data_IF_966687695156
#
_entry.id   IF_966687695156
#
_cell.length_a   1.000
_cell.length_b   1.000
_cell.length_c   1.000
_cell.angle_alpha   90.00
_cell.angle_beta   90.00
_cell.angle_gamma   90.00
#
_symmetry.space_group_name_H-M   'P 1'
#
loop_
_entity.id
_entity.type
_entity.pdbx_description
1 polymer ?
#
# COMPACT_ATOMS: atom_id res chain seq x y z
N UNK A 1 -42.82 -41.39 50.52
CA UNK A 1 -43.12 -40.84 49.80
C UNK A 1 -42.05 -39.54 49.60
N UNK A 2 -41.84 -39.01 48.39
CA UNK A 2 -40.48 -38.22 47.81
C UNK A 2 -41.14 -36.86 48.23
N UNK A 3 -39.93 -36.22 48.57
CA UNK A 3 -40.02 -34.98 47.90
C UNK A 3 -38.50 -33.54 48.33
N UNK A 4 -37.97 -34.13 47.69
CA UNK A 4 -36.15 -33.10 47.79
C UNK A 4 -36.59 -31.57 47.41
N UNK A 5 -35.83 -30.89 48.56
CA UNK A 5 -36.32 -29.15 48.06
C UNK A 5 -34.88 -28.96 47.35
N UNK A 6 -34.90 -28.93 46.17
CA UNK A 6 -33.41 -28.50 45.60
C UNK A 6 -33.27 -27.09 45.30
N UNK A 7 -32.34 -26.44 46.05
CA UNK A 7 -32.00 -25.00 44.96
C UNK A 7 -29.67 -25.21 45.27
N UNK A 8 -30.09 -25.33 43.77
CA UNK A 8 -28.47 -25.40 43.86
C UNK A 8 -28.14 -24.16 43.47
N UNK A 9 -27.39 -23.51 43.83
CA UNK A 9 -26.83 -22.02 43.69
C UNK A 9 -25.83 -21.62 42.82
N UNK A 10 -26.01 -21.95 41.56
CA UNK A 10 -25.20 -22.02 40.38
C UNK A 10 -24.99 -20.50 39.58
N UNK A 11 -23.81 -19.69 41.13
CA UNK A 11 -23.80 -18.20 40.32
C UNK A 11 -22.47 -18.42 39.07
N UNK A 12 -23.06 -18.44 37.86
CA UNK A 12 -22.15 -18.87 36.88
C UNK A 12 -21.88 -17.23 36.60
N UNK A 13 -20.80 -16.87 37.25
CA UNK A 13 -20.44 -15.34 36.99
C UNK A 13 -19.84 -15.15 35.44
N UNK A 14 -20.61 -14.91 34.20
CA UNK A 14 -20.13 -15.16 32.88
C UNK A 14 -19.35 -13.19 32.74
N UNK A 15 -18.14 -13.29 33.24
CA UNK A 15 -17.73 -12.15 32.45
C UNK A 15 -17.32 -12.20 31.16
N UNK A 16 -18.31 -12.45 30.65
CA UNK A 16 -18.00 -12.23 28.56
C UNK A 16 -16.82 -10.65 28.90
N UNK A 17 -16.08 -11.05 28.27
CA UNK A 17 -14.86 -10.28 27.81
C UNK A 17 -15.42 -9.87 26.29
N UNK A 18 -16.67 -8.90 26.29
CA UNK A 18 -16.80 -8.49 25.35
C UNK A 18 -15.94 -7.52 24.75
N UNK A 19 -15.10 -7.68 23.95
CA UNK A 19 -14.15 -7.19 23.02
C UNK A 19 -15.05 -6.35 22.18
N UNK A 20 -15.17 -5.23 22.79
CA UNK A 20 -15.85 -3.95 22.25
C UNK A 20 -15.23 -3.71 20.94
N UNK A 21 -14.65 -4.30 19.74
CA UNK A 21 -15.03 -4.04 18.39
C UNK A 21 -15.97 -3.34 17.99
N UNK A 22 -15.58 -1.80 17.60
CA UNK A 22 -16.40 -0.74 17.01
C UNK A 22 -16.72 -1.29 15.64
N UNK A 23 -17.88 -1.65 15.14
CA UNK A 23 -17.53 -1.62 13.40
C UNK A 23 -17.28 -0.69 12.64
N UNK A 24 -16.55 -1.15 11.62
CA UNK A 24 -16.31 -0.08 10.58
C UNK A 24 -17.48 0.67 10.02
N UNK A 25 -17.15 1.99 9.72
CA UNK A 25 -18.60 2.96 8.86
C UNK A 25 -18.17 2.56 7.65
N UNK A 26 -19.26 2.34 6.76
CA UNK A 26 -19.17 2.02 5.37
C UNK A 26 -20.02 2.99 4.81
N UNK A 27 -19.32 2.48 2.93
CA UNK A 27 -19.86 3.54 2.32
C UNK A 27 -20.10 2.80 0.58
N UNK A 28 -20.97 3.06 0.44
CA UNK A 28 -21.75 2.41 -1.35
C UNK A 28 -20.58 2.04 -2.71
N UNK A 29 -19.65 3.68 -2.18
CA UNK A 29 -19.06 3.49 -3.63
C UNK A 29 -17.62 4.85 -3.08
N UNK A 30 -16.83 3.78 -3.47
CA UNK A 30 -15.00 4.19 -2.73
C UNK A 30 -14.74 5.76 -3.55
N UNK A 31 -14.28 6.56 -2.75
CA UNK A 31 -14.27 7.91 -3.46
C UNK A 31 -12.94 7.86 -4.64
N UNK A 32 -12.32 6.91 -4.63
CA UNK A 32 -11.20 7.00 -6.13
C UNK A 32 -12.38 6.53 -7.11
N UNK A 33 -13.69 5.62 -6.95
CA UNK A 33 -14.16 5.60 -8.33
C UNK A 33 -15.15 6.37 -8.13
N UNK A 34 -15.88 7.53 -7.55
CA UNK A 34 -16.76 8.52 -7.57
C UNK A 34 -15.77 9.84 -8.59
N UNK A 35 -14.54 10.03 -8.04
CA UNK A 35 -13.54 10.67 -8.97
C UNK A 35 -13.08 9.99 -9.97
N UNK A 36 -12.97 9.27 -10.20
CA UNK A 36 -13.01 8.68 -11.59
C UNK A 36 -13.72 8.32 -12.35
N UNK A 37 -14.83 8.75 -12.29
CA UNK A 37 -16.33 8.69 -12.99
C UNK A 37 -16.31 10.61 -13.37
N UNK A 38 -16.01 11.32 -12.42
CA UNK A 38 -15.80 12.88 -12.98
C UNK A 38 -14.90 13.07 -14.07
N UNK A 39 -13.47 12.36 -14.07
CA UNK A 39 -12.27 12.68 -14.90
C UNK A 39 -12.83 11.53 -16.08
N UNK A 40 -13.65 10.76 -16.19
CA UNK A 40 -13.98 9.86 -17.40
C UNK A 40 -13.46 10.38 -18.88
N UNK A 41 -13.28 11.61 -18.70
CA UNK A 41 -13.52 11.84 -20.70
C UNK A 41 -11.79 12.52 -20.66
N UNK A 42 -10.84 12.31 -19.59
CA UNK A 42 -9.36 12.97 -19.49
C UNK A 42 -8.67 12.12 -19.20
N UNK A 43 -6.93 12.51 -19.13
CA UNK A 43 -6.15 11.79 -18.84
C UNK A 43 -5.71 12.08 -17.44
N UNK A 44 -5.66 11.25 -16.51
CA UNK A 44 -5.82 11.47 -14.72
C UNK A 44 -5.24 10.48 -14.05
N UNK A 45 -4.43 10.69 -13.18
CA UNK A 45 -3.64 10.01 -12.06
C UNK A 45 -4.24 10.34 -10.65
N UNK A 46 -4.98 9.56 -9.75
CA UNK A 46 -5.36 9.46 -8.22
C UNK A 46 -4.24 8.58 -7.64
N UNK A 47 -3.58 9.67 -6.56
CA UNK A 47 -2.26 9.64 -5.62
C UNK A 47 -3.00 9.76 -4.85
N UNK A 48 -2.77 8.77 -3.94
CA UNK A 48 -2.87 8.78 -2.17
C UNK A 48 -1.80 9.54 -1.55
N UNK A 49 -3.12 10.81 -1.02
CA UNK A 49 -2.05 11.78 -0.46
C UNK A 49 -1.58 11.58 1.28
N UNK A 50 -2.91 11.00 1.61
CA UNK A 50 -2.72 10.88 3.01
C UNK A 50 -3.73 9.68 3.63
N UNK A 51 -3.66 8.80 4.40
CA UNK A 51 -4.49 8.02 5.45
C UNK A 51 -4.32 8.23 7.08
N UNK A 52 -5.77 8.14 7.38
CA UNK A 52 -6.52 8.05 9.11
C UNK A 52 -7.12 7.33 9.46
N UNK A 53 -6.93 7.10 10.68
CA UNK A 53 -8.36 6.38 11.18
C UNK A 53 -8.54 7.05 12.16
N UNK A 54 -10.00 7.77 12.22
CA UNK A 54 -10.65 8.03 13.32
C UNK A 54 -11.50 7.22 14.12
N UNK A 55 -11.89 7.65 15.38
CA UNK A 55 -13.25 6.60 15.89
C UNK A 55 -14.19 7.99 16.31
N UNK A 56 -15.03 7.34 16.21
CA UNK A 56 -16.76 8.07 16.54
C UNK A 56 -17.17 6.94 17.51
N UNK A 57 -17.84 7.46 18.53
CA UNK A 57 -18.50 6.73 19.29
C UNK A 57 -19.17 5.38 19.43
N UNK A 58 -19.43 5.52 17.98
CA UNK A 58 -19.72 3.89 17.57
C UNK A 58 -18.98 3.39 16.53
N UNK A 59 -18.39 3.75 15.75
CA UNK A 59 -17.56 3.67 14.60
C UNK A 59 -16.33 3.86 14.56
N UNK A 60 -15.48 3.01 13.80
CA UNK A 60 -14.19 3.14 13.18
C UNK A 60 -14.13 4.20 11.61
N UNK A 61 -13.93 4.82 11.83
CA UNK A 61 -13.80 5.60 10.48
C UNK A 61 -12.47 5.55 9.62
N UNK A 62 -12.45 4.83 8.44
CA UNK A 62 -10.96 4.94 7.98
C UNK A 62 -11.38 6.20 6.33
N UNK A 63 -10.33 6.64 6.29
CA UNK A 63 -10.17 7.92 5.82
C UNK A 63 -9.46 8.58 4.69
N UNK A 64 -8.66 8.50 3.72
CA UNK A 64 -8.29 8.78 2.89
C UNK A 64 -8.43 10.10 2.15
N UNK A 65 -7.14 10.57 1.76
CA UNK A 65 -7.06 12.28 1.61
C UNK A 65 -6.14 12.09 -0.56
N UNK A 66 -6.77 13.04 -1.20
CA UNK A 66 -6.13 12.37 -2.98
C UNK A 66 -5.64 13.38 -3.03
N UNK A 67 -4.74 13.52 -4.31
CA UNK A 67 -4.54 14.01 -5.38
C UNK A 67 -4.88 13.85 -6.46
N UNK A 68 -5.95 14.86 -7.45
CA UNK A 68 -5.73 14.24 -8.88
C UNK A 68 -4.60 14.78 -9.91
N UNK A 69 -4.38 14.49 -10.43
CA UNK A 69 -2.82 15.18 -11.37
C UNK A 69 -4.08 14.70 -12.55
N UNK A 70 -3.68 15.95 -13.48
CA UNK A 70 -4.47 15.87 -15.00
C UNK A 70 -3.48 16.83 -15.96
N UNK A 71 -3.02 16.25 -17.11
CA UNK A 71 -2.30 16.99 -17.79
C UNK A 71 -3.38 17.76 -19.15
N UNK A 72 -2.64 19.19 -19.04
CA UNK A 72 -3.02 19.86 -19.71
C UNK A 72 -1.81 20.48 -21.02
N UNK A 73 -1.90 20.55 -21.80
CA UNK A 73 -1.02 20.82 -22.91
C UNK A 73 0.01 21.22 -21.91
N UNK A 74 1.17 19.88 -21.59
CA UNK A 74 2.09 19.78 -20.97
C UNK A 74 2.26 20.72 -19.49
N UNK A 75 1.42 21.27 -19.15
CA UNK A 75 1.46 21.82 -18.05
C UNK A 75 0.54 21.03 -17.20
N UNK A 76 1.17 20.35 -15.90
CA UNK A 76 0.25 19.81 -14.53
C UNK A 76 -0.63 20.24 -13.81
N UNK A 77 -1.72 19.81 -14.01
CA UNK A 77 -3.02 20.34 -12.73
C UNK A 77 -3.01 19.44 -11.52
N UNK A 78 -3.13 20.11 -10.85
CA UNK A 78 -2.99 19.10 -9.30
C UNK A 78 -4.59 19.67 -8.74
N UNK A 79 -5.51 19.00 -8.18
CA UNK A 79 -6.59 19.25 -7.41
C UNK A 79 -6.46 18.52 -5.99
N UNK A 80 -6.53 18.81 -4.98
CA UNK A 80 -6.89 17.93 -3.80
C UNK A 80 -8.15 18.17 -3.44
N UNK A 81 -7.88 16.50 -3.45
CA UNK A 81 -9.44 16.25 -2.67
C UNK A 81 -9.14 16.27 -0.93
N UNK A 82 -10.06 16.91 -0.47
CA UNK A 82 -10.25 16.77 0.84
C UNK A 82 -10.24 15.02 1.61
N UNK A 83 -10.75 14.69 2.91
CA UNK A 83 -10.35 13.68 3.99
C UNK A 83 -11.83 13.15 3.06
N UNK A 84 -12.17 12.12 2.94
CA UNK A 84 -13.37 11.30 2.40
C UNK A 84 -13.13 9.66 2.89
N UNK A 85 -14.35 9.21 3.29
CA UNK A 85 -14.29 7.94 4.37
C UNK A 85 -14.35 7.01 3.34
N UNK A 86 -13.52 5.71 3.05
CA UNK A 86 -13.58 4.86 2.53
C UNK A 86 -13.88 3.57 3.71
N UNK A 87 -14.17 2.07 2.65
CA UNK A 87 -14.20 1.19 3.52
C UNK A 87 -13.01 0.38 3.98
N UNK A 88 -13.36 -0.22 4.95
CA UNK A 88 -11.89 -1.06 5.95
C UNK A 88 -11.18 -1.52 4.99
N UNK A 89 -11.70 -2.54 4.17
CA UNK A 89 -11.26 -3.41 3.31
C UNK A 89 -10.35 -2.55 2.08
N UNK A 90 -10.99 -1.57 1.32
CA UNK A 90 -10.52 -0.68 0.50
C UNK A 90 -9.08 0.38 1.39
N UNK A 91 -9.52 0.61 2.36
CA UNK A 91 -7.98 1.13 3.28
C UNK A 91 -7.11 0.41 3.55
N UNK A 92 -7.14 -0.85 4.10
CA UNK A 92 -6.18 -1.70 3.95
C UNK A 92 -5.41 -2.30 2.74
N UNK A 93 -5.81 -2.80 1.60
CA UNK A 93 -5.40 -2.71 0.58
C UNK A 93 -4.40 -1.55 -0.09
N UNK A 94 -4.90 -0.89 0.29
CA UNK A 94 -4.06 0.24 0.20
C UNK A 94 -3.02 1.31 1.20
N UNK A 95 -2.84 0.34 2.35
CA UNK A 95 -2.00 0.80 3.53
C UNK A 95 -0.92 1.35 3.78
N UNK A 96 -0.23 0.16 2.53
CA UNK A 96 1.10 0.44 1.83
C UNK A 96 1.07 1.20 0.31
N UNK A 97 0.56 2.00 -0.27
CA UNK A 97 0.53 2.85 -1.34
C UNK A 97 0.55 4.35 -1.13
N UNK A 98 1.23 4.75 0.71
CA UNK A 98 1.00 6.23 0.31
C UNK A 98 1.86 7.02 -0.39
N UNK A 99 1.62 8.02 -1.35
CA UNK A 99 2.11 8.37 -2.28
C UNK A 99 2.48 8.23 -4.16
N UNK A 100 1.67 6.81 -3.94
CA UNK A 100 1.37 6.17 -4.99
C UNK A 100 -0.04 6.71 -6.03
N UNK A 101 -0.06 6.46 -7.34
CA UNK A 101 -0.79 6.39 -8.07
C UNK A 101 -1.79 4.98 -7.67
N UNK A 102 -3.01 5.42 -7.17
CA UNK A 102 -3.70 3.85 -6.90
C UNK A 102 -5.06 3.55 -8.02
N UNK A 103 -5.06 4.69 -8.47
CA UNK A 103 -5.97 4.69 -10.11
C UNK A 103 -5.16 5.50 -11.39
N UNK A 104 -4.88 5.22 -11.91
CA UNK A 104 -4.90 6.58 -13.44
C UNK A 104 -5.77 6.00 -14.91
N UNK A 105 -5.94 6.71 -15.42
CA UNK A 105 -6.10 6.70 -17.03
C UNK A 105 -5.22 7.67 -18.03
N UNK A 106 -4.89 6.57 -18.67
CA UNK A 106 -3.85 7.61 -19.50
C UNK A 106 -3.63 6.35 -20.94
N UNK A 107 -4.29 7.68 -22.06
CA UNK A 107 -4.18 6.58 -23.71
C UNK A 107 -5.40 5.80 -23.59
N UNK A 108 -6.46 6.24 -22.89
CA UNK A 108 -7.63 5.44 -22.81
C UNK A 108 -7.51 3.83 -21.97
N UNK A 109 -6.42 3.46 -21.49
CA UNK A 109 -6.15 2.40 -20.62
C UNK A 109 -6.40 2.98 -18.91
N UNK A 110 -7.29 2.39 -18.41
CA UNK A 110 -7.54 2.30 -17.07
C UNK A 110 -6.64 1.53 -16.25
N UNK A 111 -6.11 1.90 -15.14
CA UNK A 111 -5.50 1.05 -14.45
C UNK A 111 -5.69 0.96 -13.20
N UNK A 112 -5.86 0.42 -12.49
CA UNK A 112 -6.31 0.44 -10.49
C UNK A 112 -5.15 -0.31 -9.88
N UNK A 113 -4.15 -1.07 -10.80
CA UNK A 113 -2.99 -1.18 -10.02
C UNK A 113 -2.08 -0.46 -9.28
N UNK A 114 -1.55 -0.54 -7.95
CA UNK A 114 -1.18 0.98 -7.43
C UNK A 114 0.31 0.57 -7.62
N UNK A 115 0.95 2.08 -8.28
CA UNK A 115 1.98 2.48 -9.01
C UNK A 115 2.56 3.49 -8.42
N UNK A 116 3.93 3.55 -8.44
CA UNK A 116 4.65 5.12 -8.57
C UNK A 116 4.41 5.76 -9.54
N UNK A 117 4.14 7.11 -8.87
CA UNK A 117 3.44 8.51 -10.06
C UNK A 117 4.38 8.26 -11.60
N UNK A 118 3.60 8.51 -12.67
CA UNK A 118 4.06 8.38 -13.94
C UNK A 118 5.00 6.98 -14.29
N UNK A 119 5.10 5.99 -13.72
CA UNK A 119 5.64 5.22 -14.33
C UNK A 119 4.40 4.09 -15.63
N UNK A 120 3.16 4.17 -15.37
CA UNK A 120 2.45 3.96 -16.12
C UNK A 120 2.21 4.56 -17.34
N UNK A 121 2.65 6.37 -17.42
CA UNK A 121 2.18 6.72 -18.83
C UNK A 121 3.29 7.56 -19.01
N UNK A 122 4.39 8.12 -18.54
CA UNK A 122 5.67 8.94 -18.29
C UNK A 122 6.89 8.15 -18.55
N UNK A 123 7.18 7.13 -17.61
CA UNK A 123 8.45 6.93 -18.18
C UNK A 123 8.34 5.50 -18.81
N UNK A 124 9.35 5.54 -19.56
CA UNK A 124 9.48 4.83 -20.73
C UNK A 124 8.77 5.00 -21.86
N UNK A 125 8.03 5.84 -21.44
CA UNK A 125 7.70 6.72 -23.31
C UNK A 125 8.18 7.34 -24.03
N UNK A 126 8.62 7.15 -24.63
CA UNK A 126 9.29 8.20 -26.16
C UNK A 126 8.78 9.45 -26.04
N UNK A 127 8.01 9.53 -26.36
CA UNK A 127 7.23 10.79 -26.03
C UNK A 127 7.67 12.46 -25.31
N UNK A 128 7.41 11.36 -23.79
CA UNK A 128 7.66 12.01 -22.83
C UNK A 128 9.42 12.46 -22.13
N UNK A 129 10.09 11.58 -22.75
CA UNK A 129 11.77 11.31 -22.36
C UNK A 129 12.40 10.34 -22.82
N UNK A 130 13.79 9.84 -22.42
CA UNK A 130 14.57 8.74 -23.02
C UNK A 130 15.46 8.24 -22.13
N UNK A 131 16.32 7.42 -22.01
CA UNK A 131 17.08 6.86 -21.34
C UNK A 131 18.58 6.75 -21.96
N UNK A 132 18.89 8.12 -20.90
CA UNK A 132 20.59 8.41 -20.87
C UNK A 132 21.58 7.26 -20.11
N UNK A 133 22.54 7.54 -21.08
CA UNK A 133 23.69 6.52 -19.94
C UNK A 133 23.76 7.60 -18.83
N UNK A 134 24.54 6.94 -17.65
CA UNK A 134 25.18 7.66 -16.60
C UNK A 134 26.27 7.85 -17.10
N UNK A 135 26.57 8.92 -16.88
CA UNK A 135 28.27 8.48 -17.01
C UNK A 135 28.86 8.32 -15.78
N UNK A 136 30.17 7.55 -15.96
CA UNK A 136 30.81 7.35 -14.28
C UNK A 136 31.72 8.21 -14.40
N UNK A 137 31.88 8.55 -13.25
CA UNK A 137 32.66 9.29 -12.11
C UNK A 137 34.19 9.35 -13.02
N UNK A 138 34.82 10.12 -13.55
CA UNK A 138 36.14 9.60 -13.25
C UNK A 138 37.43 9.58 -12.47
N UNK A 139 37.05 9.22 -11.14
CA UNK A 139 37.37 9.13 -10.50
C UNK A 139 37.43 8.08 -9.88
N UNK A 140 36.67 6.76 -9.83
CA UNK A 140 36.58 5.15 -9.43
C UNK A 140 36.89 4.55 -10.54
N UNK A 141 38.01 3.56 -9.92
CA UNK A 141 38.50 2.49 -10.88
C UNK A 141 37.41 1.58 -11.15
N UNK A 142 37.66 1.83 -12.94
CA UNK A 142 36.46 0.88 -14.12
C UNK A 142 36.55 -0.50 -13.34
N UNK A 143 35.11 -0.67 -12.54
CA UNK A 143 34.26 -1.72 -12.44
C UNK A 143 33.42 -2.08 -13.25
N UNK A 144 33.47 -3.17 -14.21
CA UNK A 144 32.46 -3.33 -14.91
C UNK A 144 31.01 -3.36 -15.01
N UNK A 145 30.36 -2.06 -14.30
CA UNK A 145 29.21 -1.82 -14.17
C UNK A 145 28.57 -1.61 -15.75
N UNK A 146 27.66 -2.87 -16.04
CA UNK A 146 26.73 -2.17 -17.14
C UNK A 146 26.23 -1.17 -16.88
N UNK A 147 26.09 -0.18 -18.27
CA UNK A 147 25.70 1.27 -18.23
C UNK A 147 24.94 1.01 -17.68
N UNK A 148 24.10 1.49 -16.49
CA UNK A 148 23.20 2.25 -15.59
C UNK A 148 22.91 3.40 -16.61
N UNK A 149 21.52 3.13 -16.67
CA UNK A 149 20.58 4.19 -17.58
C UNK A 149 19.76 4.96 -16.90
N UNK A 150 19.58 6.21 -16.91
CA UNK A 150 18.52 7.33 -16.29
C UNK A 150 17.27 7.89 -16.95
N UNK A 151 16.17 7.63 -16.91
CA UNK A 151 15.07 8.23 -17.30
C UNK A 151 15.49 9.72 -17.26
N UNK A 152 15.53 10.19 -18.55
CA UNK A 152 15.45 12.06 -18.99
C UNK A 152 14.91 12.54 -19.34
N UNK A 153 13.64 13.22 -18.99
CA UNK A 153 12.64 13.81 -19.67
C UNK A 153 12.73 15.05 -20.42
N UNK A 154 11.53 14.92 -21.41
CA UNK A 154 12.02 16.04 -22.63
C UNK A 154 11.27 16.93 -22.01
N UNK A 155 10.25 16.85 -21.06
CA UNK A 155 10.17 18.36 -20.26
C UNK A 155 10.63 19.21 -19.60
N UNK A 156 10.67 20.48 -20.41
CA UNK A 156 11.35 21.42 -19.39
C UNK A 156 11.05 22.34 -18.20
N UNK A 157 9.34 21.53 -17.31
CA UNK A 157 8.97 21.60 -16.41
C UNK A 157 9.21 21.06 -15.29
N UNK A 158 10.15 22.05 -14.25
CA UNK A 158 10.62 21.49 -12.92
C UNK A 158 9.59 20.94 -11.70
N UNK A 159 7.56 21.05 -12.30
CA UNK A 159 6.53 20.51 -11.50
C UNK A 159 6.09 18.79 -11.73
N UNK A 160 7.30 18.35 -13.07
CA UNK A 160 6.72 16.93 -13.66
C UNK A 160 8.18 16.41 -12.87
N UNK A 161 9.13 16.87 -12.62
CA UNK A 161 9.98 15.72 -11.63
C UNK A 161 9.62 16.06 -10.04
N UNK A 162 9.05 17.16 -10.27
CA UNK A 162 8.70 17.33 -8.42
C UNK A 162 7.65 16.26 -8.17
N UNK A 163 6.58 15.80 -9.75
CA UNK A 163 5.55 14.99 -9.07
C UNK A 163 5.81 13.12 -9.77
N UNK A 164 6.85 13.33 -10.38
CA UNK A 164 7.18 12.13 -10.60
C UNK A 164 8.22 11.40 -8.97
N UNK A 165 7.98 12.38 -8.11
CA UNK A 165 8.55 12.09 -6.84
C UNK A 165 10.58 11.82 -7.06
N UNK A 166 10.93 12.17 -8.11
CA UNK A 166 12.39 11.64 -8.73
C UNK A 166 13.32 12.69 -8.69
N UNK A 167 13.28 13.38 -7.54
CA UNK A 167 14.83 13.70 -6.87
C UNK A 167 15.81 12.67 -7.38
N UNK A 168 15.28 11.25 -6.78
CA UNK A 168 15.62 10.26 -7.80
C UNK A 168 15.57 9.83 -8.66
N UNK A 169 16.74 9.81 -9.35
CA UNK A 169 17.07 9.33 -10.99
C UNK A 169 16.20 7.88 -10.98
N UNK A 170 15.12 8.14 -11.81
CA UNK A 170 14.73 6.55 -11.74
C UNK A 170 15.45 5.80 -13.16
N UNK A 171 16.14 4.84 -12.65
CA UNK A 171 17.10 3.62 -13.49
C UNK A 171 16.52 2.91 -14.22
N UNK A 172 17.01 2.34 -15.42
CA UNK A 172 16.20 1.44 -16.41
C UNK A 172 16.16 -0.03 -15.09
N UNK A 173 16.94 -0.17 -14.49
CA UNK A 173 16.98 -1.01 -13.69
C UNK A 173 15.08 -1.14 -12.95
N UNK A 174 14.97 -0.32 -12.26
CA UNK A 174 13.51 0.28 -11.94
C UNK A 174 11.99 -0.31 -12.37
N UNK A 175 12.21 0.58 -13.55
CA UNK A 175 11.22 0.32 -14.95
C UNK A 175 11.26 -1.09 -15.28
N UNK A 176 12.29 -1.73 -15.73
CA UNK A 176 11.58 -2.97 -15.83
C UNK A 176 11.47 -3.99 -14.43
N UNK A 177 12.00 -4.10 -13.22
CA UNK A 177 10.98 -4.20 -12.21
C UNK A 177 9.49 -3.61 -11.91
N UNK A 178 9.34 -2.35 -12.32
CA UNK A 178 7.72 -1.97 -12.45
C UNK A 178 6.92 -2.87 -13.73
N UNK A 179 7.50 -2.47 -14.96
CA UNK A 179 7.08 -3.81 -15.85
C UNK A 179 7.01 -5.08 -15.47
N UNK A 180 7.44 -6.03 -15.21
CA UNK A 180 7.62 -6.91 -14.57
C UNK A 180 6.19 -7.18 -13.13
N UNK A 181 6.33 -6.46 -11.80
CA UNK A 181 5.01 -6.24 -11.52
C UNK A 181 3.56 -6.09 -12.00
N UNK A 182 3.52 -4.80 -12.97
CA UNK A 182 2.77 -4.56 -13.52
C UNK A 182 2.06 -5.66 -14.16
N UNK A 183 3.25 -6.40 -15.81
CA UNK A 183 2.46 -7.69 -16.03
C UNK A 183 1.46 -8.28 -15.25
N UNK A 184 2.31 -8.47 -13.93
CA UNK A 184 1.78 -9.81 -13.33
C UNK A 184 0.37 -9.20 -12.14
N UNK A 185 -0.03 -7.56 -12.54
CA UNK A 185 -0.95 -7.21 -11.99
C UNK A 185 -1.07 -6.96 -10.56
N UNK A 186 0.46 -6.58 -10.42
CA UNK A 186 0.66 -6.56 -8.57
C UNK A 186 1.31 -4.98 -8.34
N UNK A 187 1.41 -4.44 -7.55
CA UNK A 187 2.02 -2.98 -6.99
C UNK A 187 2.86 -3.27 -7.27
N UNK A 188 3.83 -1.71 -7.14
CA UNK A 188 5.34 -1.79 -7.69
C UNK A 188 5.69 -1.02 -6.54
N UNK A 189 6.47 -1.11 -5.75
CA UNK A 189 7.13 -0.65 -4.42
C UNK A 189 8.33 0.09 -4.75
N UNK A 190 9.56 -0.60 -5.64
CA UNK A 190 10.04 -0.31 -6.08
C UNK A 190 11.28 -1.70 -5.39
N UNK A 191 12.78 -1.34 -5.83
CA UNK A 191 13.82 -2.42 -5.51
C UNK A 191 14.03 -2.67 -3.61
N UNK A 192 13.67 -3.89 -3.00
CA UNK A 192 13.62 -3.53 -1.60
C UNK A 192 15.16 -3.61 -0.85
N UNK A 193 15.28 -2.40 -0.12
CA UNK A 193 16.83 -2.90 0.48
C UNK A 193 16.70 -3.39 1.89
N UNK A 194 18.01 -4.01 1.82
CA UNK A 194 18.33 -4.95 3.42
C UNK A 194 17.44 -4.82 4.71
N UNK A 195 17.31 -3.46 4.73
CA UNK A 195 16.61 -3.12 5.86
C UNK A 195 14.80 -3.24 5.62
N UNK A 196 14.40 -3.88 4.67
CA UNK A 196 12.95 -3.97 4.38
C UNK A 196 12.54 -2.50 3.87
N UNK A 197 13.09 -1.46 3.54
CA UNK A 197 12.54 -0.34 2.97
C UNK A 197 12.71 -0.43 1.45
N UNK A 198 11.48 0.42 0.70
CA UNK A 198 11.00 -0.04 -0.71
C UNK A 198 11.49 1.49 -0.53
N UNK A 199 11.36 1.67 -2.10
CA UNK A 199 11.71 3.13 -2.94
C UNK A 199 10.30 4.14 -2.97
N UNK A 200 9.18 3.61 -3.28
CA UNK A 200 8.14 4.07 -3.11
C UNK A 200 7.06 3.56 -2.06
N UNK A 201 5.94 4.12 -1.83
CA UNK A 201 5.11 3.68 -1.35
C UNK A 201 5.28 4.44 0.21
N UNK A 202 4.03 4.14 1.58
CA UNK A 202 4.04 4.04 2.69
C UNK A 202 5.59 3.62 3.71
N UNK A 203 6.11 2.76 3.25
CA UNK A 203 7.43 1.88 3.56
C UNK A 203 8.71 3.14 2.80
N UNK A 204 8.48 3.70 1.95
CA UNK A 204 9.60 4.07 1.91
C UNK A 204 10.41 5.12 2.47
N UNK A 205 11.36 5.73 2.40
CA UNK A 205 12.19 6.90 3.44
C UNK A 205 11.80 8.12 2.97
N UNK A 206 11.76 8.19 1.51
CA UNK A 206 11.08 9.71 1.06
C UNK A 206 9.81 10.08 1.71
N UNK A 207 8.46 8.85 1.40
CA UNK A 207 7.31 9.69 2.50
C UNK A 207 7.54 9.80 3.86
N UNK A 208 8.36 8.97 4.40
CA UNK A 208 8.71 8.71 5.95
C UNK A 208 9.11 10.69 6.12
N UNK A 209 9.93 10.80 5.51
CA UNK A 209 10.88 12.38 5.59
C UNK A 209 9.68 13.51 5.12
N UNK A 210 9.06 13.41 4.23
CA UNK A 210 8.34 14.53 3.77
C UNK A 210 6.51 14.41 4.02
N UNK A 211 6.10 13.10 5.01
CA UNK A 211 4.66 13.15 5.56
C UNK A 211 5.05 12.49 6.80
N UNK A 212 5.90 13.18 7.70
CA UNK A 212 5.93 13.41 8.98
C UNK A 212 4.83 13.25 9.77
N UNK A 213 3.76 14.18 9.69
CA UNK A 213 2.57 14.54 10.21
C UNK A 213 1.74 12.91 10.14
N UNK A 214 1.85 12.39 8.96
CA UNK A 214 1.32 11.09 8.70
C UNK A 214 1.81 9.94 9.69
N UNK A 215 2.99 9.75 9.41
CA UNK A 215 3.77 8.94 10.40
C UNK A 215 3.51 8.95 12.25
N UNK A 216 3.69 10.28 12.34
CA UNK A 216 3.56 10.81 13.99
C UNK A 216 1.96 10.34 14.35
N UNK A 217 0.96 10.69 13.51
CA UNK A 217 0.04 9.95 13.76
C UNK A 217 -0.30 8.49 13.59
N UNK A 218 0.19 7.53 12.61
CA UNK A 218 0.33 6.54 12.60
C UNK A 218 0.50 5.93 13.98
N UNK A 219 2.08 6.30 14.34
CA UNK A 219 2.55 5.96 15.67
C UNK A 219 1.93 6.02 16.67
N UNK A 220 0.90 7.47 17.04
CA UNK A 220 0.03 7.69 18.25
C UNK A 220 -1.30 6.68 18.36
N UNK A 221 -1.22 6.36 16.90
CA UNK A 221 -2.90 5.37 16.74
C UNK A 221 -1.99 3.87 16.61
N UNK A 222 -0.84 3.52 16.63
CA UNK A 222 -0.21 2.37 16.51
C UNK A 222 -1.61 1.02 16.62
N UNK A 223 -2.09 1.42 17.62
CA UNK A 223 -2.97 -0.08 18.27
C UNK A 223 -4.54 -0.10 17.16
N UNK A 224 -4.46 0.67 16.71
CA UNK A 224 -5.86 1.14 15.26
C UNK A 224 -5.08 0.12 14.20
N UNK A 225 -3.97 1.22 13.78
CA UNK A 225 -3.26 0.55 12.45
C UNK A 225 -3.18 -0.76 12.66
N UNK A 226 -2.76 -1.94 13.83
CA UNK A 226 -2.42 -3.01 14.37
C UNK A 226 -3.77 -4.11 13.98
N UNK A 227 -4.53 -2.91 14.29
CA UNK A 227 -6.01 -3.93 14.15
C UNK A 227 -6.30 -4.00 12.99
N UNK A 228 -6.12 -3.56 11.67
CA UNK A 228 -6.14 -3.99 10.15
C UNK A 228 -5.87 -5.18 10.16
N UNK A 229 -4.08 -5.51 10.71
CA UNK A 229 -3.72 -6.80 10.09
C UNK A 229 -4.65 -8.14 10.90
N UNK A 230 -5.17 -7.80 11.70
CA UNK A 230 -5.43 -8.93 12.39
C UNK A 230 -6.50 -9.75 11.67
N UNK A 231 -6.17 -10.64 11.40
CA UNK A 231 -6.38 -12.02 10.87
C UNK A 231 -7.11 -12.24 11.88
N UNK A 232 -8.56 -12.81 11.88
CA UNK A 232 -9.14 -13.24 12.70
C UNK A 232 -8.64 -15.09 12.47
N UNK A 233 -7.43 -14.77 13.35
CA UNK A 233 -7.25 -16.41 13.79
C UNK A 233 -8.79 -17.32 14.13
N UNK A 234 -9.06 -18.22 12.86
CA UNK A 234 -9.69 -19.38 12.96
C UNK A 234 -8.89 -20.33 13.88
N UNK A 235 -9.80 -20.11 15.26
CA UNK A 235 -9.12 -21.09 15.87
C UNK A 235 -9.57 -22.76 15.30
N UNK A 236 -8.18 -23.19 14.36
CA UNK A 236 -8.28 -24.69 14.16
C UNK A 236 -8.62 -25.92 15.71
N UNK A 237 -9.18 -25.68 16.15
CA UNK A 237 -9.54 -26.27 17.37
C UNK A 237 -10.53 -27.33 16.73
N UNK A 238 -9.81 -28.45 15.88
CA UNK A 238 -10.75 -29.76 15.38
C UNK A 238 -9.24 -30.89 15.26
N UNK A 239 -8.91 -32.15 15.91
CA UNK A 239 -7.88 -33.20 16.22
C UNK A 239 -6.70 -32.84 15.76
N UNK A 240 -6.23 -33.30 17.01
CA UNK A 240 -4.52 -33.71 16.69
C UNK A 240 -4.87 -34.53 17.78
N UNK A 241 -5.62 -35.99 17.69
CA UNK A 241 -5.24 -36.89 17.86
C UNK A 241 -4.63 -37.67 17.41
N UNK A 242 -3.48 -37.74 17.66
CA UNK A 242 -2.23 -38.29 16.91
C UNK A 242 -1.13 -38.67 17.57
N UNK A 243 -0.63 -39.19 18.86
CA UNK A 243 -0.18 -39.94 19.17
C UNK A 243 0.95 -40.24 18.07
N UNK A 244 1.82 -40.21 18.01
CA UNK A 244 3.58 -41.25 17.11
C UNK A 244 4.44 -40.96 17.85
N UNK A 245 4.41 -41.79 18.89
CA UNK A 245 5.63 -42.40 19.91
C UNK A 245 6.29 -43.39 18.73
N UNK A 246 7.30 -42.42 18.46
CA UNK A 246 8.29 -42.75 17.31
C UNK A 246 9.10 -42.96 18.41
N UNK A 247 9.19 -44.59 19.01
CA UNK A 247 10.72 -45.17 19.58
C UNK A 247 11.57 -45.19 18.59
N UNK A 248 12.79 -44.93 19.12
CA UNK A 248 14.19 -45.46 18.04
C UNK A 248 14.79 -46.62 19.48
N UNK A 249 14.40 -48.08 19.01
CA UNK A 249 14.59 -48.96 19.46
C UNK A 249 15.43 -49.77 18.55
N UNK A 250 16.99 -49.93 18.77
CA UNK A 250 17.75 -50.47 17.62
C UNK A 250 18.09 -51.63 17.34
N UNK A 251 19.15 -51.80 16.28
CA UNK A 251 19.67 -53.00 16.72
C UNK A 251 20.00 -54.10 15.32
N UNK A 252 21.12 -54.39 14.51
CA UNK A 252 21.56 -55.72 13.93
C UNK A 252 20.95 -56.24 13.44
N UNK A 253 21.28 -56.37 12.24
CA UNK A 253 21.45 -57.82 11.17
C UNK A 253 21.09 -59.04 10.81
N UNK A 254 21.32 -58.94 9.33
CA UNK A 254 21.52 -60.21 8.86
C UNK A 254 21.67 -60.01 7.19
#
# INVERSE_FOLDING_TARGET
MKKGIYLLLASLVLIGCSSNVKPAKTISIEPSEEISRDYKFKDFSIVLDDMKIEEEPNLMVYQHKYKVLTLLKDSLHVKKIPWKTVNKKYFKDHENDLGMEIVSKHNGKLSKVAQPVGFGWAIGNKKHGEWEAVQGDSTKTASNKSSERRWRTHSTSPFLWYWLLSRRSTSRNDYNGYQRSYSSGKSYYGSNASSGNYNYGTRSNYEKSTRSSFFSRKTQNSGRWNSLSNKSSRSSSRYSSGSSTRSRSGGYGK
#
